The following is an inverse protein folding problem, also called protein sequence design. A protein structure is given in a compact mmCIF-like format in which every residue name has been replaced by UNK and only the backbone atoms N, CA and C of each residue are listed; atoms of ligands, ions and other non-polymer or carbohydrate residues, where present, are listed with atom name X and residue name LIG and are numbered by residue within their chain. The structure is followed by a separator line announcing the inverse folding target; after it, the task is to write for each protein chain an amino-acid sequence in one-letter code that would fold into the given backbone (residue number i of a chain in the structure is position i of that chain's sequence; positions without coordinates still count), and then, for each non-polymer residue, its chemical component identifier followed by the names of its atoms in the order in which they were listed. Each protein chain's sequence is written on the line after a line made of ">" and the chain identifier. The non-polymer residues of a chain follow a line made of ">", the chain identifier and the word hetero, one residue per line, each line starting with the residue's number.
data_IF_589084960747
#
_entry.id   IF_589084960747
#
_cell.length_a   1.000
_cell.length_b   1.000
_cell.length_c   1.000
_cell.angle_alpha   90.00
_cell.angle_beta   90.00
_cell.angle_gamma   90.00
#
_symmetry.space_group_name_H-M   'P 1'
#
loop_
_entity.id
_entity.type
_entity.pdbx_description
1 polymer ?
#
# COMPACT_ATOMS: atom_id res chain seq x y z
N UNK A 1 -20.54 -12.59 -3.64
CA UNK A 1 -19.75 -11.18 -4.12
C UNK A 1 -19.18 -10.27 -2.72
N UNK A 2 -18.19 -10.43 -2.79
CA UNK A 2 -16.61 -10.06 -1.46
C UNK A 2 -17.63 -9.10 -0.88
N UNK A 3 -17.83 -8.55 0.12
CA UNK A 3 -18.24 -7.35 0.73
C UNK A 3 -17.23 -6.43 1.22
N UNK A 4 -16.48 -5.38 0.08
CA UNK A 4 -15.75 -4.51 0.32
C UNK A 4 -16.01 -3.98 1.23
N UNK A 5 -15.24 -4.11 2.14
CA UNK A 5 -14.81 -3.15 3.56
C UNK A 5 -15.28 -1.23 2.89
N UNK A 6 -16.42 -1.09 4.18
CA UNK A 6 -16.36 0.50 3.95
C UNK A 6 -15.37 1.53 4.21
N UNK A 7 -14.01 1.40 4.77
CA UNK A 7 -13.21 2.16 5.28
C UNK A 7 -13.25 1.81 6.80
N UNK A 8 -12.33 2.64 7.34
CA UNK A 8 -11.10 3.84 6.80
C UNK A 8 -10.60 3.05 5.60
N UNK A 9 -9.67 3.65 4.84
CA UNK A 9 -8.15 2.72 3.91
C UNK A 9 -7.37 3.65 4.30
N UNK A 10 -6.27 3.02 4.35
CA UNK A 10 -5.27 3.84 4.61
C UNK A 10 -3.83 2.96 3.51
N UNK A 11 -3.22 4.10 2.96
CA UNK A 11 -1.53 3.96 1.93
C UNK A 11 -0.55 4.31 2.62
N UNK A 12 0.52 3.11 2.84
CA UNK A 12 1.54 4.07 3.40
C UNK A 12 2.71 3.89 2.34
N UNK A 13 3.19 5.01 2.11
CA UNK A 13 4.63 5.66 1.34
C UNK A 13 5.15 6.71 2.60
N UNK A 14 6.22 7.49 1.87
CA UNK A 14 7.53 7.75 1.77
C UNK A 14 6.84 9.31 1.25
N UNK A 15 6.36 9.33 0.36
CA UNK A 15 5.96 10.47 -0.09
C UNK A 15 5.02 11.79 0.69
N UNK A 16 5.58 13.00 0.64
CA UNK A 16 4.93 13.96 1.50
C UNK A 16 3.71 14.32 1.00
N UNK A 17 2.79 13.90 1.46
CA UNK A 17 1.25 14.59 1.21
C UNK A 17 0.85 15.35 2.16
N UNK A 18 -0.50 16.24 1.39
CA UNK A 18 -0.88 16.84 2.70
C UNK A 18 -2.80 17.09 1.97
N UNK A 19 -3.53 16.69 2.79
CA UNK A 19 -4.72 16.74 3.07
C UNK A 19 -5.42 17.62 1.69
N UNK A 20 -6.22 16.67 1.09
CA UNK A 20 -6.67 17.34 -0.20
C UNK A 20 -5.98 16.93 -1.17
N UNK A 21 -4.93 16.68 -0.62
CA UNK A 21 -4.05 15.89 -1.73
C UNK A 21 -4.57 14.56 -3.13
N UNK A 22 -3.97 14.47 -4.17
CA UNK A 22 -4.83 13.46 -4.75
C UNK A 22 -3.46 12.69 -5.02
N UNK A 23 -3.47 11.29 -4.62
CA UNK A 23 -2.63 10.34 -4.82
C UNK A 23 -3.01 9.52 -6.44
N UNK A 24 -1.90 9.75 -7.35
CA UNK A 24 -2.08 9.41 -8.81
C UNK A 24 -1.77 7.66 -8.68
N UNK A 25 -1.17 6.69 -9.74
CA UNK A 25 -0.88 6.01 -10.30
C UNK A 25 0.20 6.69 -11.30
N UNK A 26 0.82 6.05 -11.67
CA UNK A 26 2.25 6.47 -12.66
C UNK A 26 3.61 6.43 -12.09
N UNK A 27 4.00 6.23 -10.63
CA UNK A 27 5.48 6.26 -10.45
C UNK A 27 5.70 4.62 -10.18
N UNK A 28 7.00 4.82 -9.99
CA UNK A 28 7.58 3.55 -10.07
C UNK A 28 7.29 2.47 -8.95
N UNK A 29 7.59 1.21 -8.99
CA UNK A 29 7.52 0.81 -7.97
C UNK A 29 8.48 0.52 -6.58
N UNK A 30 7.60 0.11 -5.56
CA UNK A 30 8.33 -0.11 -4.32
C UNK A 30 9.63 -1.12 -4.24
N UNK A 31 8.79 -2.06 -5.52
CA UNK A 31 9.59 -3.23 -5.40
C UNK A 31 10.47 -3.50 -6.38
N UNK A 32 10.31 -3.14 -7.59
CA UNK A 32 11.30 -3.20 -8.66
C UNK A 32 10.88 -1.65 -9.15
N UNK A 33 12.60 -1.02 -9.23
CA UNK A 33 12.91 0.09 -10.62
C UNK A 33 12.39 0.38 -11.63
N UNK A 34 12.10 -0.72 -12.25
CA UNK A 34 12.16 -0.68 -13.68
C UNK A 34 10.75 -1.00 -14.18
N UNK A 35 9.71 -1.38 -13.12
CA UNK A 35 8.01 -1.40 -13.35
C UNK A 35 7.66 0.33 -12.82
N UNK A 36 6.69 0.66 -13.81
CA UNK A 36 5.85 1.70 -13.83
C UNK A 36 4.43 1.52 -13.50
N UNK A 37 3.90 1.86 -11.76
CA UNK A 37 2.58 1.43 -11.37
C UNK A 37 1.63 1.85 -12.06
N UNK A 38 0.41 1.07 -12.67
CA UNK A 38 -0.64 1.21 -13.37
C UNK A 38 -1.65 1.56 -12.08
N UNK A 39 -1.35 1.10 -11.12
CA UNK A 39 -2.32 1.32 -9.87
C UNK A 39 -1.91 1.71 -8.64
N UNK A 40 -2.62 2.37 -7.96
CA UNK A 40 -2.39 3.04 -6.58
C UNK A 40 -2.77 1.57 -4.98
N UNK A 41 -1.95 1.38 -4.64
CA UNK A 41 -2.18 1.01 -3.56
C UNK A 41 -2.53 0.68 -2.17
N UNK A 42 -4.06 0.36 -1.61
CA UNK A 42 -4.64 0.86 -0.29
C UNK A 42 -4.89 -0.55 0.40
N UNK A 43 -5.24 -0.34 1.36
CA UNK A 43 -5.64 -1.56 2.79
C UNK A 43 -6.86 -0.83 3.35
N UNK A 44 -7.52 -1.68 4.20
CA UNK A 44 -8.72 -1.36 5.27
C UNK A 44 -7.64 -1.89 6.43
N UNK A 45 -6.30 -2.01 6.53
CA UNK A 45 -5.88 -2.97 7.87
C UNK A 45 -4.47 -1.38 8.28
N UNK A 46 -4.80 -1.13 8.99
CA UNK A 46 -4.03 0.25 9.27
C UNK A 46 -2.41 -0.36 9.81
N UNK A 47 -2.30 -1.47 10.29
CA UNK A 47 -0.84 -1.65 10.88
C UNK A 47 -0.50 -2.33 8.74
N UNK A 48 -1.06 -3.32 8.28
CA UNK A 48 -0.57 -3.59 6.91
C UNK A 48 -0.29 -1.89 6.16
N UNK A 49 -0.81 -0.69 5.99
CA UNK A 49 -0.16 0.59 5.81
C UNK A 49 1.08 1.07 6.62
N UNK A 50 1.21 0.90 7.55
CA UNK A 50 2.60 1.19 8.17
C UNK A 50 3.47 -0.08 7.54
N UNK A 51 3.43 -1.21 7.44
CA UNK A 51 4.66 -1.79 6.84
C UNK A 51 4.76 -1.28 5.62
N UNK A 52 3.85 -1.18 4.77
CA UNK A 52 4.27 -0.75 3.67
C UNK A 52 5.28 0.47 3.17
N UNK A 53 4.99 1.67 4.62
CA UNK A 53 5.49 2.85 4.59
C UNK A 53 6.84 2.37 5.28
N UNK A 54 7.12 1.15 5.93
CA UNK A 54 8.50 1.17 6.78
C UNK A 54 9.28 0.49 5.11
N UNK A 55 8.32 -0.29 4.55
CA UNK A 55 9.39 -0.53 3.09
C UNK A 55 8.98 0.27 1.53
N UNK A 56 8.72 1.04 1.43
CA UNK A 56 8.89 2.10 0.88
C UNK A 56 9.95 2.34 0.04
N UNK A 57 10.34 3.01 -0.98
CA UNK A 57 11.19 3.35 -1.60
C UNK A 57 11.65 4.83 -0.85
N UNK A 58 12.93 5.39 -0.72
CA UNK A 58 13.03 6.89 -0.77
C UNK A 58 13.32 7.20 0.90
N UNK A 59 13.99 8.49 1.31
CA UNK A 59 14.73 9.06 2.57
C UNK A 59 13.83 9.47 3.32
N UNK A 60 12.37 9.79 2.50
CA UNK A 60 11.89 10.42 3.67
C UNK A 60 11.05 9.56 5.05
N UNK A 61 10.71 10.28 5.83
CA UNK A 61 9.62 9.61 6.66
C UNK A 61 8.58 8.70 6.38
N UNK A 62 8.75 7.39 6.47
CA UNK A 62 7.74 6.16 6.78
C UNK A 62 6.04 7.34 7.01
N UNK A 63 5.07 7.31 6.50
CA UNK A 63 3.86 8.17 6.54
C UNK A 63 2.38 7.14 6.20
N UNK A 64 1.52 6.54 7.12
CA UNK A 64 0.78 6.14 7.07
C UNK A 64 -0.61 7.28 6.27
N UNK A 65 -1.56 7.72 5.17
CA UNK A 65 -2.56 8.66 5.19
C UNK A 65 -3.61 7.90 5.27
N UNK A 66 -4.85 8.66 5.86
CA UNK A 66 -6.54 7.63 5.78
C UNK A 66 -6.37 8.81 4.13
N UNK A 67 -7.16 7.48 3.31
CA UNK A 67 -7.56 8.07 1.97
C UNK A 67 -8.93 7.78 1.64
N UNK A 68 -9.65 8.24 0.90
CA UNK A 68 -10.61 7.69 0.24
C UNK A 68 -10.46 7.97 -1.52
N UNK A 69 -10.54 6.75 -1.78
CA UNK A 69 -10.93 6.19 -3.40
C UNK A 69 -11.52 7.13 -4.10
N UNK A 70 -11.36 8.02 -5.19
CA UNK A 70 -12.43 8.49 -6.09
C UNK A 70 -13.35 7.86 -6.99
N UNK A 71 -12.99 6.66 -7.06
CA UNK A 71 -13.52 5.88 -7.70
C UNK A 71 -13.06 4.12 -7.63
N UNK A 72 -13.52 3.59 -8.80
CA UNK A 72 -13.64 1.93 -8.67
C UNK A 72 -12.37 1.54 -7.96
N UNK A 73 -12.71 0.48 -7.27
CA UNK A 73 -11.15 -0.51 -7.05
C UNK A 73 -11.57 -1.83 -7.32
N UNK A 74 -10.28 -2.40 -6.68
CA UNK A 74 -10.57 -4.26 -6.87
C UNK A 74 -9.67 -4.82 -5.97
N UNK A 75 -9.56 -5.89 -5.27
CA UNK A 75 -8.67 -6.59 -4.58
C UNK A 75 -7.37 -6.77 -5.47
N UNK A 76 -6.46 -6.38 -4.42
CA UNK A 76 -5.13 -6.55 -4.77
C UNK A 76 -4.42 -8.38 -5.30
N UNK A 77 -4.25 -7.98 -6.51
CA UNK A 77 -4.04 -9.94 -6.47
C UNK A 77 -2.57 -10.25 -6.28
N UNK A 78 -1.78 -9.36 -6.08
CA UNK A 78 -0.33 -9.94 -5.23
C UNK A 78 -0.61 -10.54 -4.15
N UNK A 79 -1.49 -10.03 -3.70
CA UNK A 79 -2.15 -10.88 -1.74
C UNK A 79 -2.80 -11.37 -1.73
N UNK A 80 -3.83 -12.08 -2.78
CA UNK A 80 -5.28 -11.88 -2.92
C UNK A 80 -5.26 -13.66 -3.21
N UNK A 81 -5.82 -14.25 -2.58
CA UNK A 81 -5.46 -15.91 -3.59
C UNK A 81 -4.59 -16.75 -3.59
N UNK A 82 -3.40 -15.67 -2.86
CA UNK A 82 -1.60 -16.19 -2.71
C UNK A 82 -1.75 -17.29 -1.70
N UNK A 83 -1.04 -16.51 -0.30
CA UNK A 83 -0.90 -17.59 0.79
C UNK A 83 -1.96 -17.98 1.34
N UNK A 84 -2.96 -17.55 1.29
CA UNK A 84 -4.34 -17.93 1.95
C UNK A 84 -5.39 -17.52 1.23
N UNK A 85 -6.80 -17.67 1.11
CA UNK A 85 -7.74 -17.89 0.39
C UNK A 85 -8.15 -16.64 0.56
N UNK A 86 -8.92 -16.17 -0.42
CA UNK A 86 -9.58 -14.99 -0.36
C UNK A 86 -8.63 -13.65 0.10
N UNK A 87 -8.97 -12.41 0.22
CA UNK A 87 -8.13 -10.92 0.92
C UNK A 87 -8.22 -10.94 2.37
N UNK A 88 -7.39 -11.48 3.23
CA UNK A 88 -7.15 -11.48 4.69
C UNK A 88 -6.64 -10.28 4.67
N UNK A 89 -5.71 -9.91 4.39
CA UNK A 89 -4.20 -8.67 4.04
C UNK A 89 -5.56 -7.30 4.05
N UNK A 90 -6.98 -7.37 3.16
CA UNK A 90 -7.65 -6.41 2.98
C UNK A 90 -7.27 -5.49 2.21
N UNK A 91 -6.44 -5.62 1.17
CA UNK A 91 -5.13 -4.74 0.29
C UNK A 91 -5.62 -5.00 -1.43
N UNK A 92 -6.27 -3.62 -1.62
CA UNK A 92 -6.67 -3.49 -2.72
C UNK A 92 -5.71 -2.18 -3.92
N UNK A 93 -6.33 -2.33 -4.71
CA UNK A 93 -5.29 -1.02 -5.65
C UNK A 93 -6.86 -0.37 -6.70
N UNK A 94 -6.37 0.87 -7.28
CA UNK A 94 -7.22 1.54 -7.90
C UNK A 94 -6.84 2.22 -8.78
N UNK A 95 -7.16 2.29 -10.03
CA UNK A 95 -6.67 3.61 -11.57
C UNK A 95 -7.04 4.88 -10.78
N UNK A 96 -8.19 4.59 -10.46
CA UNK A 96 -8.58 6.23 -10.29
C UNK A 96 -7.66 6.62 -8.90
N UNK A 97 -7.32 7.94 -8.85
CA UNK A 97 -7.11 8.57 -7.66
C UNK A 97 -7.20 8.34 -6.41
N UNK A 98 -6.45 8.12 -5.26
CA UNK A 98 -7.05 8.46 -3.90
C UNK A 98 -6.88 10.03 -3.31
N UNK A 99 -7.73 10.73 -2.96
CA UNK A 99 -8.09 11.59 -1.79
C UNK A 99 -7.24 11.57 -0.71
N UNK A 100 -6.43 12.38 -0.20
CA UNK A 100 -5.85 12.35 1.25
C UNK A 100 -7.05 13.30 2.10
N UNK A 101 -7.21 11.88 3.26
CA UNK A 101 -8.23 12.72 4.10
C UNK A 101 -7.60 13.30 5.46
N UNK A 102 -6.57 12.63 5.76
CA UNK A 102 -5.79 12.55 7.17
C UNK A 102 -4.41 11.39 7.21
N UNK A 103 -4.09 12.11 7.73
CA UNK A 103 -2.28 11.36 8.20
C UNK A 103 -2.62 10.55 9.82
N UNK A 104 -2.51 9.14 9.92
CA UNK A 104 -2.25 8.76 11.18
C UNK A 104 -0.91 9.29 11.80
N UNK A 105 -1.09 9.72 13.37
CA UNK A 105 0.06 9.57 13.98
C UNK A 105 1.05 8.32 14.15
N UNK A 106 0.36 7.79 14.56
CA UNK A 106 0.91 6.21 14.95
C UNK A 106 0.14 4.91 14.46
N UNK A 107 0.89 4.21 14.50
CA UNK A 107 0.49 2.53 14.24
C UNK A 107 1.18 1.70 14.52
N UNK A 108 0.69 0.16 15.27
CA UNK A 108 0.72 -0.75 15.71
C UNK A 108 1.75 -1.29 14.46
N UNK A 109 3.22 -0.86 15.14
CA UNK A 109 4.54 -1.84 14.14
C UNK A 109 4.17 -3.33 14.16
N UNK A 110 5.39 -3.71 13.03
CA UNK A 110 5.93 -5.21 13.21
C UNK A 110 7.17 -5.28 13.76
N UNK A 111 7.13 -6.42 13.88
CA UNK A 111 8.78 -6.42 14.54
C UNK A 111 9.97 -6.31 13.33
N UNK A 112 10.87 -5.37 14.01
CA UNK A 112 12.17 -5.29 13.35
C UNK A 112 12.73 -6.12 12.44
N UNK A 113 12.78 -7.27 12.93
CA UNK A 113 13.78 -8.59 12.53
C UNK A 113 12.59 -9.00 11.28
N UNK A 114 11.39 -8.74 11.59
CA UNK A 114 10.27 -9.08 10.22
C UNK A 114 10.67 -7.94 8.85
N UNK A 115 10.69 -6.71 9.38
CA UNK A 115 10.69 -5.75 8.55
C UNK A 115 12.25 -5.85 8.01
N UNK A 116 13.17 -6.39 8.38
CA UNK A 116 14.50 -6.32 8.02
C UNK A 116 14.57 -7.59 6.93
N UNK A 117 13.80 -8.96 7.38
CA UNK A 117 13.67 -9.83 6.68
C UNK A 117 12.61 -9.53 4.97
N UNK A 118 11.87 -8.75 5.22
CA UNK A 118 11.16 -8.17 4.07
C UNK A 118 11.71 -7.28 3.39
N UNK A 119 12.97 -6.50 3.85
CA UNK A 119 13.43 -5.49 2.92
C UNK A 119 14.57 -6.49 2.44
N UNK A 120 15.58 -7.23 3.07
CA UNK A 120 16.05 -8.30 2.26
C UNK A 120 15.53 -9.06 0.86
N UNK A 121 14.13 -9.46 1.35
CA UNK A 121 13.87 -10.16 0.20
C UNK A 121 13.19 -9.27 -0.77
N UNK A 122 12.89 -8.15 -0.93
CA UNK A 122 12.95 -7.17 -1.63
C UNK A 122 14.11 -6.93 -2.35
N UNK A 123 15.18 -6.60 -1.98
CA UNK A 123 16.61 -6.31 -2.56
C UNK A 123 16.80 -7.48 -3.81
N UNK A 124 16.42 -9.11 -3.18
CA UNK A 124 16.92 -10.34 -3.97
C UNK A 124 15.69 -10.24 -4.95
N UNK A 125 14.73 -9.84 -4.82
CA UNK A 125 13.29 -9.69 -5.55
C UNK A 125 12.19 -10.16 -5.72
N UNK A 126 11.35 -9.91 -5.00
CA UNK A 126 9.88 -10.30 -4.70
C UNK A 126 9.23 -11.51 -5.99
N UNK A 127 9.79 -11.60 -7.00
CA UNK A 127 9.18 -12.24 -8.14
C UNK A 127 8.09 -11.29 -8.98
N UNK A 128 7.25 -11.41 -9.81
CA UNK A 128 6.21 -10.74 -10.77
C UNK A 128 5.17 -10.21 -10.21
N UNK A 129 5.46 -9.07 -10.38
CA UNK A 129 4.77 -7.92 -9.52
C UNK A 129 3.63 -7.89 -10.90
N UNK A 130 2.29 -7.92 -10.38
CA UNK A 130 0.69 -8.26 -10.86
C UNK A 130 0.27 -7.13 -10.77
N UNK A 131 0.74 -5.57 -12.07
CA UNK A 131 0.39 -4.44 -12.14
C UNK A 131 -0.55 -4.20 -12.81
#
# INVERSE_FOLDING_TARGET
>A
MAVSDTGPYFHGTRADLQVGDLLTAGFRSNYDGRVVMNHIYFTAWPKGAGLAAEIAKGDGRGRVYIVEPTGAFEDDPNVTDKKFPGNPTRSYRSREPLRIVGELETWEPFDAAYIQQLRERIRVGMGEIIN
#
